data_IF_936676446606
#
_entry.id   IF_936676446606
#
_cell.length_a   1.000
_cell.length_b   1.000
_cell.length_c   1.000
_cell.angle_alpha   90.00
_cell.angle_beta   90.00
_cell.angle_gamma   90.00
#
_symmetry.space_group_name_H-M   'P 1'
#
loop_
_entity.id
_entity.type
_entity.pdbx_description
1 polymer ?
#
# COMPACT_ATOMS: atom_id res chain seq x y z
N UNK A 1 -9.81 11.47 19.89
CA UNK A 1 -9.36 11.58 18.14
C UNK A 1 -7.58 11.24 17.59
N UNK A 2 -6.53 11.47 18.32
CA UNK A 2 -5.15 10.86 18.44
C UNK A 2 -5.11 9.45 17.44
N UNK A 3 -5.68 8.71 18.53
CA UNK A 3 -6.11 7.11 18.07
C UNK A 3 -6.22 6.72 16.60
N UNK A 4 -7.59 7.13 16.41
CA UNK A 4 -8.14 7.39 15.54
C UNK A 4 -7.35 8.07 13.96
N UNK A 5 -6.97 8.79 14.40
CA UNK A 5 -6.19 9.87 13.12
C UNK A 5 -4.93 8.61 12.98
N UNK A 6 -4.17 8.13 13.65
CA UNK A 6 -3.20 7.35 13.57
C UNK A 6 -3.67 6.03 12.94
N UNK A 7 -4.63 5.13 13.21
CA UNK A 7 -5.04 4.13 12.35
C UNK A 7 -5.47 4.64 11.55
N UNK A 8 -5.78 5.92 10.45
CA UNK A 8 -6.19 6.15 9.58
C UNK A 8 -5.29 6.10 8.91
N UNK A 9 -3.82 7.28 9.06
CA UNK A 9 -2.86 7.39 8.82
C UNK A 9 -2.24 6.16 8.35
N UNK A 10 -2.28 5.31 9.08
CA UNK A 10 -1.43 3.67 9.21
C UNK A 10 -2.06 3.34 8.10
N UNK A 11 -3.40 3.22 7.85
CA UNK A 11 -4.25 2.58 7.09
C UNK A 11 -3.88 2.97 5.56
N UNK A 12 -3.72 4.37 5.30
CA UNK A 12 -3.30 4.71 4.50
C UNK A 12 -1.81 4.80 3.66
N UNK A 13 -0.92 4.57 4.38
CA UNK A 13 0.37 3.77 4.64
C UNK A 13 0.28 2.65 4.16
N UNK A 14 -0.48 1.72 4.71
CA UNK A 14 -0.20 0.30 3.87
C UNK A 14 -0.85 0.25 2.59
N UNK A 15 -2.26 0.91 2.15
CA UNK A 15 -2.76 1.14 1.06
C UNK A 15 -1.46 1.67 0.18
N UNK A 16 -1.10 2.48 0.32
CA UNK A 16 0.13 3.55 -0.69
C UNK A 16 1.40 2.56 -0.42
N UNK A 17 1.73 1.99 0.49
CA UNK A 17 2.82 0.60 0.02
C UNK A 17 2.26 -0.44 -1.33
N UNK A 18 0.86 -1.31 -0.64
CA UNK A 18 0.80 -2.24 -1.55
C UNK A 18 0.92 -1.52 -2.73
N UNK A 19 -0.20 -0.12 -3.40
CA UNK A 19 -0.33 0.29 -4.41
C UNK A 19 0.94 0.45 -5.14
N UNK A 20 1.93 1.13 -4.35
CA UNK A 20 3.23 1.30 -5.51
C UNK A 20 3.83 -0.50 -5.59
N UNK A 21 3.60 -1.39 -4.77
CA UNK A 21 4.33 -3.13 -4.77
C UNK A 21 3.30 -3.54 -6.18
N UNK A 22 2.03 -2.84 -6.25
CA UNK A 22 0.77 -3.60 -7.38
C UNK A 22 0.84 -3.04 -9.03
N UNK A 23 1.41 -1.83 -8.56
CA UNK A 23 1.76 -0.99 -9.88
C UNK A 23 2.87 -0.87 -10.55
N UNK A 24 3.65 -1.09 -9.28
CA UNK A 24 5.17 -1.79 -10.15
C UNK A 24 5.42 -3.34 -10.71
N UNK A 25 4.86 -4.47 -10.08
CA UNK A 25 4.56 -5.87 -10.46
C UNK A 25 3.51 -5.82 -12.02
N UNK A 26 2.15 -4.70 -11.94
CA UNK A 26 1.83 -4.23 -12.98
C UNK A 26 2.53 -3.54 -14.11
N UNK A 27 3.30 -3.03 -13.85
CA UNK A 27 4.17 -2.80 -14.95
C UNK A 27 4.82 -3.77 -16.23
N UNK A 28 4.78 -5.15 -15.27
CA UNK A 28 6.21 -5.81 -16.35
C UNK A 28 5.58 -6.13 -17.85
N UNK A 29 4.12 -5.73 -17.69
CA UNK A 29 3.67 -5.95 -19.46
C UNK A 29 4.76 -4.67 -20.32
N UNK A 30 4.69 -3.37 -19.66
CA UNK A 30 5.59 -2.58 -20.23
C UNK A 30 6.40 -2.57 -20.85
N UNK A 31 7.25 -2.99 -19.22
CA UNK A 31 8.96 -2.79 -18.63
C UNK A 31 9.28 -3.74 -19.63
N UNK A 32 9.30 -4.68 -19.35
CA UNK A 32 10.09 -6.62 -19.81
C UNK A 32 9.25 -6.80 -21.04
N UNK A 33 7.90 -7.01 -21.04
CA UNK A 33 7.44 -7.85 -21.80
C UNK A 33 6.53 -7.19 -22.83
N UNK A 34 6.98 -5.97 -23.44
CA UNK A 34 6.45 -5.01 -24.30
C UNK A 34 6.27 -5.85 -25.67
N UNK A 35 7.26 -6.54 -26.25
CA UNK A 35 6.69 -7.19 -27.18
C UNK A 35 5.68 -8.46 -27.31
N UNK A 36 5.21 -8.97 -26.25
CA UNK A 36 4.21 -9.77 -26.30
C UNK A 36 2.73 -9.28 -26.20
N UNK A 37 2.69 -8.21 -25.77
CA UNK A 37 1.69 -6.88 -25.30
C UNK A 37 1.57 -6.43 -26.43
N UNK A 38 0.96 -6.03 -27.80
CA UNK A 38 0.51 -5.45 -28.94
C UNK A 38 -0.06 -3.94 -28.05
N UNK A 39 -1.00 -3.62 -27.39
CA UNK A 39 -1.39 -2.45 -26.39
C UNK A 39 -0.06 -1.58 -25.96
N UNK A 40 0.93 -1.97 -25.54
CA UNK A 40 2.45 -1.70 -24.99
C UNK A 40 3.68 -1.36 -26.40
N UNK A 41 3.12 -1.63 -27.75
CA UNK A 41 3.98 -1.35 -28.82
C UNK A 41 4.61 -0.17 -28.34
N UNK A 42 3.96 0.91 -28.43
CA UNK A 42 4.19 2.59 -28.00
C UNK A 42 5.32 3.10 -27.35
N UNK A 43 5.35 1.88 -26.79
CA UNK A 43 6.21 2.07 -25.55
C UNK A 43 7.84 1.22 -25.57
N UNK A 44 8.02 1.23 -27.19
CA UNK A 44 9.13 -0.01 -27.25
C UNK A 44 10.46 0.95 -27.34
N UNK A 45 10.13 2.19 -27.66
CA UNK A 45 11.15 3.15 -27.42
C UNK A 45 11.62 3.73 -26.21
N UNK A 46 10.80 3.75 -25.24
CA UNK A 46 10.90 4.29 -24.06
C UNK A 46 10.52 3.15 -23.15
N UNK A 47 11.04 1.77 -23.48
CA UNK A 47 11.12 0.59 -22.66
C UNK A 47 11.74 0.78 -21.17
N UNK A 48 12.89 1.40 -21.25
CA UNK A 48 13.64 1.44 -20.20
C UNK A 48 13.56 2.57 -19.25
N UNK A 49 12.51 3.45 -19.77
CA UNK A 49 11.46 4.69 -18.87
C UNK A 49 10.79 3.44 -17.79
N UNK A 50 10.13 2.45 -18.66
CA UNK A 50 9.43 1.25 -17.37
C UNK A 50 9.76 1.21 -17.09
N UNK A 51 11.09 0.22 -17.24
CA UNK A 51 11.84 -0.99 -16.50
C UNK A 51 12.70 -0.27 -14.99
N UNK A 52 13.31 1.15 -15.42
CA UNK A 52 13.11 1.71 -13.93
C UNK A 52 12.36 2.43 -13.34
N UNK A 53 11.09 2.97 -13.95
CA UNK A 53 10.41 3.24 -12.88
C UNK A 53 9.66 1.84 -12.46
N UNK A 54 9.18 0.46 -13.18
CA UNK A 54 8.48 -0.67 -12.16
C UNK A 54 9.55 -0.69 -11.50
N UNK A 55 11.00 -0.88 -11.38
CA UNK A 55 11.88 -1.47 -9.99
C UNK A 55 11.91 -0.15 -8.56
N UNK A 56 12.15 0.95 -9.32
CA UNK A 56 12.09 1.51 -8.09
C UNK A 56 10.37 2.22 -7.54
N UNK A 57 9.42 1.86 -8.43
CA UNK A 57 8.24 1.64 -7.88
C UNK A 57 8.35 0.87 -6.64
N UNK A 58 8.65 -0.56 -6.94
CA UNK A 58 8.63 -1.80 -6.16
C UNK A 58 9.50 -1.44 -5.12
N UNK A 59 10.75 -1.00 -4.81
CA UNK A 59 11.43 -0.08 -4.12
C UNK A 59 10.79 0.83 -3.05
N UNK A 60 10.46 1.36 -3.69
CA UNK A 60 9.32 2.12 -2.66
C UNK A 60 8.42 1.84 -1.78
N UNK A 61 7.33 1.04 -2.18
CA UNK A 61 6.34 0.13 -2.06
C UNK A 61 6.91 -0.58 -0.62
N UNK A 62 8.20 -1.19 -0.95
CA UNK A 62 9.07 -2.11 0.12
C UNK A 62 9.43 -1.05 1.17
N UNK A 63 10.19 -0.18 0.88
CA UNK A 63 10.26 1.17 2.16
C UNK A 63 8.95 1.56 2.87
N UNK A 64 7.79 1.94 1.84
CA UNK A 64 6.46 2.05 2.53
C UNK A 64 6.21 1.16 3.24
N UNK A 65 6.13 -0.24 2.89
CA UNK A 65 5.94 -1.67 4.31
C UNK A 65 6.38 -1.44 5.33
N UNK A 66 8.08 -1.23 4.82
CA UNK A 66 9.06 -0.87 6.50
C UNK A 66 8.59 0.58 6.97
N UNK A 67 8.50 1.14 6.67
CA UNK A 67 7.07 2.62 7.63
C UNK A 67 6.37 2.72 7.84
N UNK A 68 5.53 1.16 7.35
CA UNK A 68 4.50 0.90 7.71
C UNK A 68 4.77 0.35 9.49
N UNK A 69 5.23 -0.32 9.54
CA UNK A 69 5.79 -1.54 10.22
C UNK A 69 6.63 -0.15 11.40
N UNK A 70 6.93 0.96 11.22
CA UNK A 70 7.90 1.77 12.12
C UNK A 70 6.42 2.59 12.79
N UNK A 71 5.76 3.18 11.73
CA UNK A 71 4.59 4.24 12.28
C UNK A 71 3.77 3.23 13.37
N UNK A 72 3.55 1.87 13.42
CA UNK A 72 2.66 0.79 14.05
C UNK A 72 3.58 0.83 15.77
N UNK A 73 4.90 0.17 15.38
CA UNK A 73 5.60 0.24 16.44
C UNK A 73 5.93 1.56 17.15
N UNK A 74 6.03 2.59 16.49
CA UNK A 74 6.29 3.73 17.11
C UNK A 74 8.07 3.97 16.98
N UNK A 75 8.32 4.88 16.56
CA UNK A 75 9.98 5.52 16.43
C UNK A 75 10.52 6.88 16.39
N UNK A 76 10.97 7.63 16.68
CA UNK A 76 11.98 8.43 16.65
C UNK A 76 11.82 9.18 14.99
N UNK A 77 11.95 8.52 13.95
CA UNK A 77 12.30 8.73 12.96
C UNK A 77 10.59 8.28 11.39
N UNK A 78 10.23 7.48 12.36
CA UNK A 78 9.19 6.72 11.52
C UNK A 78 8.35 7.60 10.84
N UNK A 79 7.66 9.09 11.45
CA UNK A 79 6.80 9.80 10.71
C UNK A 79 7.71 10.36 9.33
N UNK A 80 8.70 10.55 9.73
CA UNK A 80 10.23 11.44 8.76
C UNK A 80 10.49 10.30 7.88
N UNK A 81 10.74 9.18 7.91
CA UNK A 81 11.00 8.49 6.61
C UNK A 81 10.05 8.09 5.72
N UNK A 82 8.41 7.59 6.45
CA UNK A 82 7.21 7.62 6.06
C UNK A 82 7.41 9.30 4.82
N UNK A 83 6.91 10.31 5.34
CA UNK A 83 7.19 11.66 4.61
C UNK A 83 7.83 11.31 3.45
N UNK A 84 9.19 11.01 3.52
CA UNK A 84 10.28 11.06 2.44
C UNK A 84 9.94 10.18 1.78
N UNK A 85 9.07 9.23 1.67
CA UNK A 85 9.04 7.72 0.97
C UNK A 85 7.36 8.31 0.33
N UNK A 86 6.89 9.08 1.16
CA UNK A 86 5.30 9.53 0.31
C UNK A 86 6.08 10.84 -0.58
N UNK A 87 6.78 11.59 -0.37
CA UNK A 87 7.27 12.72 -1.77
C UNK A 87 7.61 11.78 -2.86
N UNK A 88 8.66 11.35 -2.65
CA UNK A 88 9.69 10.38 -3.60
C UNK A 88 8.47 9.61 -4.66
N UNK A 89 7.59 8.90 -3.71
CA UNK A 89 6.69 7.64 -4.09
C UNK A 89 5.86 8.83 -4.72
N UNK A 90 5.07 9.71 -4.79
CA UNK A 90 4.19 10.58 -5.54
C UNK A 90 4.65 11.26 -6.60
N UNK A 91 6.50 11.62 -6.82
CA UNK A 91 7.03 12.32 -7.54
C UNK A 91 7.17 11.11 -8.76
N UNK A 92 7.55 10.24 -8.39
CA UNK A 92 7.77 8.83 -9.03
C UNK A 92 6.72 8.30 -10.27
N UNK A 93 5.34 8.30 -9.24
CA UNK A 93 3.96 7.82 -9.28
C UNK A 93 3.31 9.20 -10.56
N UNK A 94 3.95 10.19 -10.62
CA UNK A 94 3.07 11.02 -11.41
C UNK A 94 4.05 11.14 -12.41
N UNK A 95 4.97 11.23 -12.69
CA UNK A 95 5.90 10.87 -13.84
C UNK A 95 5.42 9.58 -14.61
N UNK A 96 5.64 8.17 -13.88
CA UNK A 96 5.31 7.32 -14.21
C UNK A 96 3.58 7.51 -14.90
N UNK A 97 2.60 8.38 -14.15
CA UNK A 97 1.03 8.38 -14.99
C UNK A 97 1.01 9.45 -16.15
N UNK A 98 1.68 10.56 -16.30
CA UNK A 98 2.22 11.67 -17.17
C UNK A 98 2.95 11.14 -18.58
N UNK A 99 4.14 10.03 -18.84
CA UNK A 99 4.27 9.26 -18.81
C UNK A 99 3.82 8.78 -19.88
N UNK A 100 2.80 7.62 -19.30
CA UNK A 100 1.67 6.50 -19.77
C UNK A 100 0.45 7.22 -20.40
N UNK A 101 0.30 8.92 -19.96
CA UNK A 101 -0.79 9.46 -20.63
C UNK A 101 -0.43 10.00 -21.89
N UNK A 102 1.01 10.74 -22.17
CA UNK A 102 1.89 11.20 -23.06
C UNK A 102 1.35 10.19 -24.62
N UNK A 103 2.35 9.14 -24.30
CA UNK A 103 2.80 7.72 -25.22
C UNK A 103 1.59 7.07 -24.90
N UNK A 104 0.41 7.00 -24.78
CA UNK A 104 -0.70 5.90 -24.53
C UNK A 104 -1.84 6.49 -24.59
N UNK A 105 -1.85 7.83 -24.35
CA UNK A 105 -3.36 8.39 -23.63
C UNK A 105 -4.26 7.78 -22.69
N UNK A 106 -3.71 6.42 -21.89
CA UNK A 106 -3.98 5.87 -21.37
C UNK A 106 -3.43 5.39 -19.95
N UNK A 107 -3.89 5.85 -18.20
CA UNK A 107 -2.55 5.38 -17.63
C UNK A 107 -3.25 4.70 -16.44
N UNK A 108 -4.07 4.03 -16.59
CA UNK A 108 -4.49 3.03 -15.52
C UNK A 108 -3.92 1.41 -15.40
N UNK A 109 -3.48 1.55 -14.41
CA UNK A 109 -3.75 1.70 -12.64
C UNK A 109 -2.71 2.70 -12.57
N UNK A 110 -1.38 3.11 -13.25
CA UNK A 110 -0.63 4.13 -12.91
C UNK A 110 -1.37 5.71 -12.18
N UNK A 111 -2.27 6.22 -12.20
CA UNK A 111 -3.19 7.04 -12.18
C UNK A 111 -3.82 6.54 -11.25
N UNK A 112 -4.21 5.91 -10.77
CA UNK A 112 -4.97 5.19 -9.59
C UNK A 112 -3.87 5.43 -8.35
N UNK A 113 -2.97 4.45 -8.28
CA UNK A 113 -1.49 4.47 -7.43
C UNK A 113 -1.06 6.51 -7.63
N UNK A 114 -0.80 6.86 -8.08
CA UNK A 114 -0.53 8.24 -8.24
C UNK A 114 -1.58 9.06 -7.01
N UNK A 115 -2.88 9.20 -7.46
CA UNK A 115 -3.94 9.66 -6.46
C UNK A 115 -3.73 9.09 -5.08
N UNK A 116 -3.52 7.90 -4.91
CA UNK A 116 -3.52 7.13 -3.55
C UNK A 116 -1.97 7.47 -2.36
N UNK A 117 -0.90 8.03 -3.53
CA UNK A 117 0.11 8.21 -2.90
C UNK A 117 -0.19 9.85 -2.80
N UNK A 118 -0.70 10.59 -3.70
CA UNK A 118 -0.83 12.07 -2.96
C UNK A 118 -1.64 12.36 -2.01
N UNK A 119 -2.86 11.65 -2.42
CA UNK A 119 -3.88 11.61 -0.71
C UNK A 119 -3.04 11.36 0.38
N UNK A 120 -2.24 10.19 0.54
CA UNK A 120 -1.69 9.85 1.61
C UNK A 120 -0.79 11.09 1.93
N UNK A 121 0.35 11.20 0.96
CA UNK A 121 1.14 12.62 1.25
C UNK A 121 0.36 13.65 1.62
N UNK A 122 -0.52 13.89 1.19
CA UNK A 122 -1.85 14.87 1.93
C UNK A 122 -2.13 15.04 3.25
N UNK A 123 -2.67 13.81 3.38
CA UNK A 123 -2.96 13.50 4.97
C UNK A 123 -1.69 12.93 5.88
N UNK A 124 -0.84 13.10 5.43
CA UNK A 124 0.63 12.83 6.17
C UNK A 124 0.77 14.52 6.40
N UNK A 125 1.07 15.48 5.47
CA UNK A 125 1.16 16.65 5.65
C UNK A 125 0.42 17.17 6.38
N UNK A 126 -1.07 17.53 6.95
CA UNK A 126 -2.13 17.55 7.44
C UNK A 126 -1.57 17.09 9.14
N UNK A 127 -1.02 15.92 8.89
CA UNK A 127 -1.25 15.38 10.53
C UNK A 127 0.42 15.88 10.81
N UNK A 128 1.03 16.91 9.80
CA UNK A 128 2.93 17.87 10.57
C UNK A 128 2.19 19.24 11.05
N UNK A 129 0.78 19.51 11.01
CA UNK A 129 0.31 20.99 11.63
C UNK A 129 0.97 20.22 13.51
N UNK A 130 1.41 21.55 13.94
CA UNK A 130 1.29 21.99 14.93
C UNK A 130 0.31 21.48 16.12
N UNK A 131 -0.91 21.69 16.13
CA UNK A 131 -2.09 21.08 16.92
C UNK A 131 -2.53 19.56 16.57
N UNK A 132 -2.19 18.88 15.40
CA UNK A 132 -2.42 17.72 15.47
C UNK A 132 -1.75 16.95 15.60
N UNK A 133 -0.37 17.16 15.01
CA UNK A 133 0.69 16.25 15.64
C UNK A 133 0.79 15.34 16.80
N UNK A 134 0.91 16.92 18.19
CA UNK A 134 0.65 16.53 19.27
C UNK A 134 -0.32 15.51 19.84
N UNK A 135 -0.92 15.70 19.36
CA UNK A 135 -2.49 14.14 19.15
C UNK A 135 -1.99 12.68 18.58
N UNK A 136 -1.42 12.91 17.49
CA UNK A 136 -1.22 11.57 17.09
C UNK A 136 0.11 11.31 17.53
N UNK A 137 1.44 11.80 18.05
CA UNK A 137 2.54 11.43 18.33
C UNK A 137 3.13 9.83 17.95
N UNK A 138 3.54 10.05 16.36
CA UNK A 138 3.98 8.75 16.27
C UNK A 138 5.26 8.68 16.73
N UNK A 139 6.24 9.53 17.35
CA UNK A 139 7.24 9.06 17.71
C UNK A 139 7.45 8.05 19.35
N UNK A 140 6.36 8.22 19.93
CA UNK A 140 5.77 7.20 20.77
C UNK A 140 4.93 6.12 20.54
N UNK A 141 5.73 4.89 21.05
CA UNK A 141 4.62 3.69 21.01
C UNK A 141 3.32 3.79 21.55
N UNK A 142 2.20 3.42 20.60
CA UNK A 142 0.66 2.97 21.17
C UNK A 142 0.71 1.74 21.65
N UNK A 143 -0.59 2.13 22.27
CA UNK A 143 -1.17 0.97 23.02
C UNK A 143 -1.03 -0.71 22.24
N UNK A 144 -1.37 -1.61 22.94
CA UNK A 144 -1.35 -2.85 22.02
C UNK A 144 -2.30 -2.70 21.14
N UNK A 145 -4.11 -2.56 21.84
CA UNK A 145 -4.90 -2.22 20.89
C UNK A 145 -5.25 -1.48 19.96
N UNK A 146 -4.68 -0.33 19.76
CA UNK A 146 -4.26 0.41 18.96
C UNK A 146 -3.91 0.26 17.83
N UNK A 147 -2.46 -0.47 18.05
CA UNK A 147 -1.35 -1.31 17.02
C UNK A 147 -2.72 -2.37 16.39
N UNK A 148 -2.50 -3.18 17.35
CA UNK A 148 -3.91 -4.38 16.85
C UNK A 148 -4.94 -3.67 15.47
N UNK A 149 -5.59 -2.93 16.54
CA UNK A 149 -6.62 -2.33 15.70
C UNK A 149 -6.10 -1.33 14.35
N UNK A 150 -5.12 -0.63 14.00
CA UNK A 150 -3.96 -0.41 13.15
C UNK A 150 -4.02 -1.52 12.21
N UNK A 151 -2.85 -2.09 12.41
CA UNK A 151 -2.14 -3.01 11.57
C UNK A 151 -3.06 -4.17 10.64
N UNK A 152 -4.40 -4.80 11.82
CA UNK A 152 -5.83 -5.39 11.05
C UNK A 152 -6.42 -4.82 10.28
N UNK A 153 -6.66 -3.54 10.97
CA UNK A 153 -7.23 -2.61 9.61
C UNK A 153 -6.59 -2.16 8.20
N UNK A 154 -5.32 -1.84 8.29
CA UNK A 154 -4.80 -1.60 7.38
C UNK A 154 -4.53 -3.31 6.44
N UNK A 155 -4.41 -4.39 7.19
CA UNK A 155 -4.32 -5.45 6.09
C UNK A 155 -5.22 -6.08 5.51
N UNK A 156 -6.45 -5.60 6.34
CA UNK A 156 -8.11 -5.74 6.11
C UNK A 156 -8.45 -5.04 4.38
N UNK A 157 -7.97 -3.57 4.69
CA UNK A 157 -8.23 -3.01 3.79
C UNK A 157 -7.56 -3.25 2.92
N UNK A 158 -6.30 -3.21 2.32
CA UNK A 158 -5.15 -3.49 1.61
C UNK A 158 -5.47 -4.97 0.71
N UNK A 159 -6.01 -5.89 1.59
CA UNK A 159 -6.62 -7.51 0.95
C UNK A 159 -7.71 -7.21 -0.10
N UNK A 160 -8.67 -6.13 0.22
CA UNK A 160 -9.91 -5.91 0.08
C UNK A 160 -9.68 -5.38 -1.56
N UNK A 161 -8.54 -4.07 -1.29
CA UNK A 161 -8.24 -3.70 -2.94
C UNK A 161 -7.57 -4.38 -3.70
N UNK A 162 -6.84 -5.55 -3.17
CA UNK A 162 -5.75 -6.47 -3.70
C UNK A 162 -6.79 -7.54 -4.52
N UNK A 163 -7.71 -7.98 -4.00
CA UNK A 163 -8.61 -8.56 -4.23
C UNK A 163 -9.77 -7.79 -5.51
N UNK A 164 -9.94 -6.97 -5.20
CA UNK A 164 -10.89 -6.50 -5.99
C UNK A 164 -10.13 -6.22 -7.42
N UNK A 165 -8.68 -5.85 -7.60
CA UNK A 165 -7.79 -5.48 -8.55
C UNK A 165 -8.32 -5.35 -10.09
N UNK A 166 -9.17 -6.93 -10.22
CA UNK A 166 -9.51 -7.21 -11.48
C UNK A 166 -10.49 -6.53 -11.81
N UNK A 167 -11.73 -6.11 -11.17
CA UNK A 167 -12.61 -5.31 -11.05
C UNK A 167 -12.26 -3.34 -11.92
N UNK A 168 -11.91 -3.34 -11.09
CA UNK A 168 -11.01 -1.55 -11.45
C UNK A 168 -9.94 -1.47 -12.40
N UNK A 169 -9.27 -2.47 -12.63
CA UNK A 169 -7.88 -2.51 -14.05
C UNK A 169 -8.85 -3.44 -15.39
N UNK A 170 -9.07 -4.14 -15.31
CA UNK A 170 -10.13 -5.08 -15.98
C UNK A 170 -10.69 -4.07 -17.28
N UNK A 171 -11.31 -3.35 -17.29
CA UNK A 171 -11.54 -2.83 -18.68
C UNK A 171 -10.42 -1.96 -19.53
N UNK A 172 -9.16 -1.22 -18.17
CA UNK A 172 -7.92 -1.16 -19.18
C UNK A 172 -7.17 -1.97 -19.65
N UNK A 173 -6.85 -3.19 -19.50
CA UNK A 173 -6.56 -4.32 -19.60
C UNK A 173 -7.24 -5.65 -20.58
N UNK A 174 -8.51 -5.22 -21.18
CA UNK A 174 -8.97 -5.81 -22.55
C UNK A 174 -8.12 -5.71 -23.83
N UNK A 175 -8.19 -6.76 -24.27
CA UNK A 175 -7.78 -6.84 -25.41
C UNK A 175 -8.05 -7.88 -26.28
N UNK A 176 -8.92 -7.51 -27.72
CA UNK A 176 -9.33 -9.08 -28.33
C UNK A 176 -10.30 -9.29 -27.75
N UNK A 177 -10.73 -8.95 -26.61
CA UNK A 177 -11.79 -9.95 -25.71
C UNK A 177 -11.13 -10.44 -24.61
N UNK A 178 -10.04 -10.93 -24.84
CA UNK A 178 -8.99 -11.34 -23.41
C UNK A 178 -8.60 -10.20 -22.33
N UNK A 179 -9.22 -10.44 -20.65
CA UNK A 179 -8.67 -9.54 -20.08
C UNK A 179 -7.28 -9.72 -19.55
N UNK A 180 -6.79 -9.30 -19.61
CA UNK A 180 -5.14 -9.26 -18.82
C UNK A 180 -4.39 -9.64 -17.72
N UNK A 181 -5.92 -9.08 -16.88
CA UNK A 181 -5.68 -8.65 -15.30
C UNK A 181 -5.54 -10.47 -15.16
N UNK A 182 -6.47 -11.10 -15.46
CA UNK A 182 -6.62 -12.77 -15.08
C UNK A 182 -4.71 -13.03 -15.24
N UNK A 183 -4.10 -12.91 -15.90
CA UNK A 183 -1.99 -12.96 -15.70
C UNK A 183 -1.99 -13.05 -14.20
N UNK A 184 -2.61 -12.17 -13.41
CA UNK A 184 -1.95 -12.07 -11.93
C UNK A 184 -3.66 -12.46 -10.93
N UNK A 185 -4.24 -13.30 -11.63
CA UNK A 185 -5.36 -13.38 -10.95
C UNK A 185 -4.86 -14.43 -9.62
N UNK A 186 -4.13 -15.64 -9.59
CA UNK A 186 -4.02 -16.15 -8.67
C UNK A 186 -2.97 -15.60 -7.40
N UNK A 187 -2.37 -14.62 -7.59
CA UNK A 187 -1.11 -14.40 -6.66
C UNK A 187 -2.45 -12.90 -6.15
N UNK A 188 -2.63 -12.71 -6.86
CA UNK A 188 -3.83 -11.87 -6.20
C UNK A 188 -4.87 -11.56 -5.17
N UNK A 189 -5.55 -13.10 -5.89
CA UNK A 189 -6.60 -14.00 -5.09
C UNK A 189 -5.81 -14.32 -3.38
N UNK A 190 -4.42 -14.69 -3.53
CA UNK A 190 -3.67 -15.73 -2.40
C UNK A 190 -3.35 -14.03 -1.51
N UNK A 191 -2.45 -13.26 -2.43
CA UNK A 191 -2.01 -12.45 -1.36
C UNK A 191 -3.25 -11.29 -0.39
N UNK A 192 -4.30 -11.35 -1.09
CA UNK A 192 -5.81 -10.75 -0.89
C UNK A 192 -6.31 -11.36 0.41
N UNK A 193 -6.40 -12.55 0.55
CA UNK A 193 -7.36 -13.53 0.86
C UNK A 193 -6.20 -13.57 2.19
N UNK A 194 -5.08 -13.65 2.08
CA UNK A 194 -3.86 -13.69 3.54
C UNK A 194 -4.13 -13.03 4.04
N UNK A 195 -3.57 -11.33 3.45
CA UNK A 195 -3.93 -10.11 4.02
C UNK A 195 -6.01 -9.87 5.01
N UNK A 196 -6.43 -10.54 3.80
CA UNK A 196 -7.70 -10.14 4.89
C UNK A 196 -8.03 -10.92 5.87
N UNK A 197 -7.64 -12.19 6.27
CA UNK A 197 -7.34 -13.47 7.25
C UNK A 197 -6.91 -13.15 7.68
N UNK A 198 -5.59 -12.87 7.78
CA UNK A 198 -4.58 -12.14 8.73
C UNK A 198 -4.91 -11.13 9.90
N UNK A 199 -4.72 -10.13 8.69
CA UNK A 199 -5.79 -8.96 8.86
C UNK A 199 -6.92 -9.02 10.28
N UNK A 200 -8.12 -9.67 9.99
CA UNK A 200 -9.43 -10.42 10.20
C UNK A 200 -8.70 -10.83 12.11
N UNK A 201 -7.92 -11.96 11.40
CA UNK A 201 -7.36 -12.76 12.87
C UNK A 201 -6.75 -11.79 13.78
N UNK A 202 -6.06 -10.67 13.39
CA UNK A 202 -5.17 -10.03 14.23
C UNK A 202 -6.40 -9.40 15.31
N UNK A 203 -7.51 -8.44 14.80
CA UNK A 203 -8.45 -7.94 15.65
C UNK A 203 -9.53 -8.80 16.42
N UNK A 204 -9.43 -10.04 15.71
CA UNK A 204 -10.01 -11.23 16.36
C UNK A 204 -9.63 -11.60 17.84
N UNK A 205 -8.28 -11.72 17.69
CA UNK A 205 -7.00 -11.89 19.02
C UNK A 205 -7.48 -10.96 19.95
N UNK A 206 -7.84 -9.61 19.40
CA UNK A 206 -7.45 -8.20 20.55
C UNK A 206 -8.85 -8.34 21.36
N UNK A 207 -9.88 -8.79 20.75
CA UNK A 207 -11.28 -8.56 20.93
C UNK A 207 -11.68 -9.68 22.01
N UNK A 208 -10.99 -10.88 21.73
CA UNK A 208 -11.31 -11.96 22.44
C UNK A 208 -11.04 -11.76 23.48
N UNK A 209 -11.82 -11.53 24.64
CA UNK A 209 -11.13 -11.33 26.12
C UNK A 209 -10.14 -12.23 26.41
N UNK A 210 -9.09 -11.75 26.94
CA UNK A 210 -7.73 -12.24 27.09
C UNK A 210 -8.39 -13.09 28.87
N UNK A 211 -8.92 -14.00 28.57
CA UNK A 211 -9.40 -14.93 28.97
C UNK A 211 -8.23 -16.14 30.19
N UNK A 212 -7.06 -15.50 30.31
CA UNK A 212 -6.39 -16.42 30.46
C UNK A 212 -5.11 -15.67 31.36
N UNK A 213 -5.66 -15.01 32.78
CA UNK A 213 -4.81 -15.08 33.76
C UNK A 213 -5.11 -15.74 35.08
N UNK A 214 -5.12 -16.46 35.39
CA UNK A 214 -4.65 -17.72 36.92
C UNK A 214 -4.30 -18.83 37.13
N UNK A 215 -4.60 -19.39 35.69
CA UNK A 215 -3.92 -21.34 36.18
C UNK A 215 -2.32 -21.53 36.48
N UNK A 216 -1.52 -20.16 36.18
CA UNK A 216 -0.05 -20.89 36.35
C UNK A 216 0.33 -19.34 37.37
N UNK A 217 -0.49 -18.91 37.97
CA UNK A 217 -0.14 -17.79 39.32
C UNK A 217 0.47 -18.87 40.22
N UNK A 218 1.26 -19.60 40.34
CA UNK A 218 1.87 -20.02 41.87
C UNK A 218 1.55 -19.19 42.90
N UNK A 219 0.59 -20.55 43.65
CA UNK A 219 0.71 -20.03 45.11
C UNK A 219 2.38 -20.12 45.20
N UNK A 220 3.20 -18.95 45.62
CA UNK A 220 4.41 -18.98 46.27
C UNK A 220 3.74 -18.37 47.83
N UNK A 221 3.44 -20.44 48.48
CA UNK A 221 3.95 -20.17 49.61
C UNK A 221 4.39 -18.92 50.56
#
# INVERSE_FOLDING_TARGET
MGKTLRIIAIVFMGLTAAMNILGGIGTVCAAFLTKKFPPMWALLDYQWLYQILMIVTILIGLGGVWALIRLIKGGKTAYRDAMILLVVGAVVAGIHMYASLALRGKAVPANVKFYINAITLLIFLLLRLPGIREQVRFSDPSDPGTRAAASGAAAIIVGLVVLSTTLWVGESHIYQGANWTHVLKIPLMASGLALLTLGALRLALDILPRRWPSIFARQKG
#
